data_IF_769811411230
#
_entry.id   IF_769811411230
#
_cell.length_a   1.000
_cell.length_b   1.000
_cell.length_c   1.000
_cell.angle_alpha   90.00
_cell.angle_beta   90.00
_cell.angle_gamma   90.00
#
_symmetry.space_group_name_H-M   'P 1'
#
loop_
_entity.id
_entity.type
_entity.pdbx_description
1 polymer ?
#
# COMPACT_ATOMS: atom_id res chain seq x y z
N UNK A 1 -6.28 -19.31 -0.21
CA UNK A 1 -7.86 -18.48 -1.25
C UNK A 1 -6.52 -17.94 -2.38
N UNK A 2 -7.19 -18.59 -3.84
CA UNK A 2 -6.23 -17.65 -4.73
C UNK A 2 -6.72 -16.36 -4.94
N UNK A 3 -6.09 -15.15 -5.79
CA UNK A 3 -6.11 -13.71 -6.33
C UNK A 3 -7.32 -14.00 -7.29
N UNK A 4 -7.50 -14.87 -7.69
CA UNK A 4 -8.66 -14.97 -9.05
C UNK A 4 -9.37 -16.08 -8.86
N UNK A 5 -10.76 -15.93 -8.91
CA UNK A 5 -11.93 -16.76 -9.38
C UNK A 5 -12.43 -16.67 -10.29
N UNK A 6 -13.15 -18.37 -10.64
CA UNK A 6 -14.43 -18.40 -11.27
C UNK A 6 -15.74 -18.32 -11.10
N UNK A 7 -15.73 -18.07 -10.04
CA UNK A 7 -16.92 -17.80 -9.39
C UNK A 7 -17.96 -16.60 -9.12
N UNK A 8 -18.60 -16.25 -10.04
CA UNK A 8 -19.37 -14.98 -10.21
C UNK A 8 -19.49 -13.93 -8.92
N UNK A 9 -20.71 -15.02 -7.64
CA UNK A 9 -20.42 -14.65 -6.71
C UNK A 9 -19.75 -13.92 -5.72
N UNK A 10 -18.00 -14.36 -5.80
CA UNK A 10 -16.56 -13.96 -5.42
C UNK A 10 -15.92 -12.89 -6.15
N UNK A 11 -16.46 -12.79 -7.56
CA UNK A 11 -15.85 -11.73 -8.05
C UNK A 11 -16.39 -10.43 -7.90
N UNK A 12 -15.16 -9.65 -8.08
CA UNK A 12 -15.39 -7.81 -7.70
C UNK A 12 -16.48 -7.39 -9.10
N UNK A 13 -16.16 -8.05 -10.34
CA UNK A 13 -16.95 -7.78 -11.52
C UNK A 13 -17.97 -7.41 -11.28
N UNK A 14 -19.03 -7.66 -10.03
CA UNK A 14 -20.21 -6.78 -9.78
C UNK A 14 -20.66 -6.02 -9.10
N UNK A 15 -19.43 -5.53 -8.45
CA UNK A 15 -19.38 -4.54 -7.04
C UNK A 15 -19.43 -3.01 -8.14
N UNK A 16 -19.60 -2.01 -7.49
CA UNK A 16 -19.20 -0.56 -7.96
C UNK A 16 -18.15 -0.23 -7.50
N UNK A 17 -17.36 0.62 -8.05
CA UNK A 17 -15.97 1.31 -7.37
C UNK A 17 -16.25 1.38 -5.80
N UNK A 18 -17.70 2.48 -5.92
CA UNK A 18 -17.77 2.92 -4.09
C UNK A 18 -17.98 1.75 -3.28
N UNK A 19 -18.52 0.54 -4.21
CA UNK A 19 -18.32 -0.51 -3.20
C UNK A 19 -17.11 -1.11 -2.64
N UNK A 20 -16.08 -1.15 -3.79
CA UNK A 20 -14.61 -1.73 -4.00
C UNK A 20 -13.84 -0.72 -2.86
N UNK A 21 -14.21 0.13 -3.06
CA UNK A 21 -13.17 1.05 -2.02
C UNK A 21 -13.48 1.12 -1.00
N UNK A 22 -15.08 1.03 -0.65
CA UNK A 22 -15.70 0.93 0.92
C UNK A 22 -15.04 -0.54 1.46
N UNK A 23 -14.87 -1.34 1.02
CA UNK A 23 -14.59 -2.46 1.70
C UNK A 23 -13.10 -2.78 1.65
N UNK A 24 -12.22 -2.12 0.93
CA UNK A 24 -10.97 -1.97 0.90
C UNK A 24 -10.31 -0.79 2.35
N UNK A 25 -10.86 0.09 2.39
CA UNK A 25 -11.19 1.27 3.34
C UNK A 25 -11.16 0.57 4.89
N UNK A 26 -12.39 -0.40 4.78
CA UNK A 26 -12.33 -1.09 6.00
C UNK A 26 -11.82 -1.90 6.59
N UNK A 27 -11.00 -2.92 5.73
CA UNK A 27 -9.98 -3.52 5.64
C UNK A 27 -8.91 -3.02 6.45
N UNK A 28 -8.46 -1.79 5.62
CA UNK A 28 -6.87 -1.08 5.99
C UNK A 28 -7.29 -0.60 7.65
N UNK A 29 -8.64 -0.92 7.90
CA UNK A 29 -8.87 -0.63 9.37
C UNK A 29 -8.66 0.95 9.72
N UNK A 30 -7.76 1.24 10.89
CA UNK A 30 -7.12 2.63 11.85
C UNK A 30 -5.77 2.57 11.06
N UNK A 31 -5.35 1.89 9.84
CA UNK A 31 -4.20 2.34 8.76
C UNK A 31 -4.63 3.62 7.56
N UNK A 32 -6.15 3.40 7.92
CA UNK A 32 -6.84 4.31 6.95
C UNK A 32 -7.56 5.62 8.02
N UNK A 33 -6.73 6.89 7.73
CA UNK A 33 -7.76 7.57 8.63
C UNK A 33 -8.92 8.34 8.35
N UNK A 34 -9.96 8.97 9.13
CA UNK A 34 -11.07 9.71 8.30
C UNK A 34 -10.69 10.89 7.84
N UNK A 35 -11.52 11.02 7.06
CA UNK A 35 -11.34 12.29 6.28
C UNK A 35 -11.53 13.49 7.50
N UNK A 36 -10.56 14.58 6.78
CA UNK A 36 -9.96 14.93 5.63
C UNK A 36 -8.41 14.17 5.56
N UNK A 37 -8.07 14.00 6.05
CA UNK A 37 -7.14 12.64 5.78
C UNK A 37 -7.01 11.76 5.39
N UNK A 38 -7.78 11.51 5.46
CA UNK A 38 -8.03 9.56 4.59
C UNK A 38 -9.22 10.42 3.64
N UNK A 39 -9.84 9.15 2.85
CA UNK A 39 -10.48 9.14 1.89
C UNK A 39 -12.05 9.51 2.37
N UNK A 40 -12.19 10.37 0.93
CA UNK A 40 -13.69 11.26 1.81
C UNK A 40 -13.84 12.34 0.69
N UNK A 41 -12.69 12.60 0.09
CA UNK A 41 -12.74 14.18 -1.07
C UNK A 41 -11.62 13.63 -2.32
N UNK A 42 -11.49 14.48 -2.89
CA UNK A 42 -10.40 14.19 -4.47
C UNK A 42 -8.99 14.49 -4.20
N UNK A 43 -8.39 14.68 -2.67
CA UNK A 43 -7.21 14.57 -2.05
C UNK A 43 -7.62 14.37 -0.31
N UNK A 44 -6.22 14.14 -0.30
CA UNK A 44 -5.70 14.04 1.54
C UNK A 44 -5.27 15.35 1.74
N UNK A 45 -5.50 15.90 3.17
CA UNK A 45 -5.66 16.96 3.55
C UNK A 45 -5.02 17.10 4.87
N UNK A 46 -3.67 17.41 4.66
CA UNK A 46 -2.95 17.40 6.36
C UNK A 46 -1.95 18.97 6.47
N UNK A 47 -2.80 19.27 7.64
CA UNK A 47 -2.26 20.26 8.33
C UNK A 47 -0.34 19.89 8.70
N UNK A 48 0.42 20.85 8.38
CA UNK A 48 1.64 20.76 8.64
C UNK A 48 2.08 21.54 10.06
N UNK A 49 2.44 21.08 11.54
CA UNK A 49 2.41 22.02 13.22
C UNK A 49 3.71 22.52 13.49
N UNK A 50 4.74 20.92 12.45
CA UNK A 50 5.99 21.19 12.83
C UNK A 50 6.85 21.27 11.82
N UNK A 51 8.00 22.28 11.24
CA UNK A 51 8.56 21.68 10.02
C UNK A 51 9.77 20.38 10.41
N UNK A 52 9.26 19.20 9.37
CA UNK A 52 10.08 18.59 9.49
C UNK A 52 11.72 18.78 8.24
N UNK A 53 13.00 18.65 8.79
CA UNK A 53 13.77 18.82 7.58
C UNK A 53 13.63 18.80 6.54
N UNK A 54 13.71 17.19 6.05
CA UNK A 54 13.47 16.08 4.79
C UNK A 54 12.15 15.44 5.24
N UNK A 55 11.49 15.57 3.47
CA UNK A 55 10.72 14.99 3.21
C UNK A 55 11.05 13.65 2.21
N UNK A 56 11.00 12.51 2.14
CA UNK A 56 11.59 11.39 1.47
C UNK A 56 10.28 10.59 0.91
N UNK A 57 9.76 10.34 -0.20
CA UNK A 57 9.21 9.83 -1.04
C UNK A 57 9.34 8.84 -2.07
N UNK A 58 9.16 7.46 -2.21
CA UNK A 58 9.14 6.27 -2.74
C UNK A 58 8.07 5.75 -3.18
N UNK A 59 8.03 4.84 -4.61
CA UNK A 59 6.88 4.00 -4.90
C UNK A 59 7.43 3.09 -5.16
N UNK A 60 6.71 2.15 -4.95
CA UNK A 60 6.92 0.41 -4.87
C UNK A 60 5.34 -0.34 -5.22
N UNK A 61 5.53 -1.33 -6.13
CA UNK A 61 4.31 -2.18 -6.88
C UNK A 61 4.84 -3.22 -6.05
N UNK A 62 3.60 -4.02 -6.31
CA UNK A 62 3.70 -5.81 -6.71
C UNK A 62 2.60 -6.10 -7.68
N UNK A 63 2.64 -7.28 -8.64
CA UNK A 63 2.22 -7.35 -9.64
C UNK A 63 1.90 -8.93 -9.56
N UNK A 64 0.65 -9.24 -9.59
CA UNK A 64 0.28 -10.95 -9.73
C UNK A 64 1.29 -11.36 -11.16
N UNK A 65 1.88 -12.80 -10.86
CA UNK A 65 2.67 -13.27 -11.92
C UNK A 65 4.08 -13.06 -11.75
N UNK A 66 4.50 -11.86 -11.24
CA UNK A 66 5.56 -11.32 -10.54
C UNK A 66 6.30 -11.22 -9.57
N UNK A 67 5.93 -10.85 -8.88
CA UNK A 67 6.05 -10.54 -7.32
C UNK A 67 5.46 -11.64 -6.35
N UNK A 68 4.55 -12.32 -6.80
CA UNK A 68 3.43 -13.06 -6.48
C UNK A 68 2.74 -14.14 -6.96
N UNK A 69 2.09 -15.36 -6.70
CA UNK A 69 1.30 -15.76 -7.96
C UNK A 69 0.26 -16.62 -7.39
N UNK A 70 -0.43 -16.83 -7.55
CA UNK A 70 -2.49 -17.45 -7.34
C UNK A 70 -2.59 -18.08 -6.20
N UNK A 71 -1.10 -18.46 -5.64
CA UNK A 71 -1.75 -19.36 -4.07
C UNK A 71 -1.27 -18.38 -3.24
N UNK A 72 -0.57 -17.04 -3.44
CA UNK A 72 -0.18 -16.30 -2.47
C UNK A 72 -1.29 -15.63 -1.84
N UNK A 73 -1.64 -16.12 -0.14
CA UNK A 73 -1.93 -15.65 0.24
C UNK A 73 -2.62 -13.90 0.28
N UNK A 74 -3.53 -13.53 0.49
CA UNK A 74 -3.97 -11.89 0.18
C UNK A 74 -3.17 -11.32 1.68
N UNK A 75 -3.07 -11.71 2.34
CA UNK A 75 -2.48 -10.86 3.65
C UNK A 75 -1.11 -10.63 3.13
N UNK A 76 -0.86 -11.96 2.84
CA UNK A 76 0.95 -11.79 2.55
C UNK A 76 1.38 -10.59 1.60
N UNK A 77 0.90 -11.08 0.60
CA UNK A 77 1.08 -10.07 -0.72
C UNK A 77 1.18 -8.43 -0.55
N UNK A 78 -0.34 -8.00 0.62
CA UNK A 78 -0.49 -6.85 0.93
C UNK A 78 0.80 -6.23 2.28
N UNK A 79 1.28 -7.70 2.94
CA UNK A 79 2.39 -6.74 3.73
C UNK A 79 3.31 -6.80 2.83
N UNK A 80 3.65 -7.49 1.86
CA UNK A 80 4.78 -7.78 0.70
C UNK A 80 4.50 -5.90 0.49
N UNK A 81 3.96 -5.71 -0.08
CA UNK A 81 3.65 -4.12 -0.78
C UNK A 81 4.38 -3.26 0.09
N UNK A 82 3.40 -3.11 1.41
CA UNK A 82 3.72 -2.39 2.23
C UNK A 82 5.65 -2.27 2.70
N UNK A 83 5.84 -3.77 3.24
CA UNK A 83 7.38 -3.73 3.45
C UNK A 83 8.49 -3.68 2.45
N UNK A 84 8.36 -3.64 0.73
CA UNK A 84 8.93 -2.94 -0.42
C UNK A 84 9.17 -1.68 0.21
N UNK A 85 8.73 -0.44 -0.09
CA UNK A 85 8.35 0.52 0.53
C UNK A 85 9.00 1.05 1.83
N UNK A 86 8.42 0.49 2.63
CA UNK A 86 9.51 0.65 4.05
C UNK A 86 10.63 0.32 4.05
N UNK A 87 11.25 -0.52 3.18
CA UNK A 87 12.54 -0.44 3.19
C UNK A 87 12.99 0.77 2.38
N UNK A 88 12.59 0.96 1.39
CA UNK A 88 13.28 2.23 0.79
C UNK A 88 13.75 3.53 1.55
N UNK A 89 12.65 3.50 2.46
CA UNK A 89 12.26 4.85 3.54
C UNK A 89 13.11 4.53 4.37
N UNK A 90 13.60 2.97 4.71
CA UNK A 90 14.66 2.88 5.94
C UNK A 90 16.12 3.19 5.28
N UNK A 91 16.30 2.76 3.86
CA UNK A 91 17.74 2.53 3.42
C UNK A 91 18.03 4.35 3.46
N UNK A 92 16.79 5.37 3.35
CA UNK A 92 16.79 6.82 3.34
C UNK A 92 16.98 7.30 4.49
N UNK A 93 16.64 6.57 6.10
CA UNK A 93 16.85 6.80 7.60
C UNK A 93 15.51 7.86 7.42
N UNK A 94 14.29 7.50 6.69
CA UNK A 94 13.11 7.97 6.79
C UNK A 94 12.32 7.46 7.96
N UNK A 95 11.50 7.58 8.58
CA UNK A 95 10.54 7.30 9.04
C UNK A 95 9.17 7.54 8.74
N UNK A 96 8.21 6.17 8.16
CA UNK A 96 6.98 6.50 7.43
C UNK A 96 6.28 7.54 7.96
N UNK A 97 5.26 8.17 7.04
CA UNK A 97 4.43 8.79 7.35
C UNK A 97 2.91 8.28 7.05
N UNK A 98 3.13 8.64 5.32
CA UNK A 98 1.89 8.32 5.10
C UNK A 98 1.87 7.76 3.43
N UNK A 99 0.62 7.16 2.97
CA UNK A 99 0.65 6.43 1.73
C UNK A 99 -0.63 6.84 1.20
N UNK A 100 -0.36 6.37 -0.25
CA UNK A 100 -1.61 6.45 -1.73
C UNK A 100 -1.22 5.46 -2.03
N UNK A 101 -3.11 4.29 -1.79
CA UNK A 101 -2.80 3.33 -2.71
C UNK A 101 -3.26 3.29 -3.77
N UNK A 102 -2.70 2.84 -4.94
CA UNK A 102 -3.13 2.25 -6.56
C UNK A 102 -3.49 1.00 -6.51
N UNK A 103 -4.81 0.74 -6.99
CA UNK A 103 -5.04 -0.71 -7.23
C UNK A 103 -5.59 -1.08 -9.13
N UNK A 104 -5.12 -1.53 -9.63
CA UNK A 104 -5.57 -1.91 -11.20
C UNK A 104 -5.67 -3.56 -10.57
N UNK A 105 -7.35 -3.64 -11.20
CA UNK A 105 -8.08 -4.89 -10.80
C UNK A 105 -8.72 -5.38 -11.79
N UNK A 106 -8.59 -6.25 -12.05
CA UNK A 106 -9.43 -7.19 -13.17
C UNK A 106 -10.85 -7.83 -12.47
N UNK A 107 -12.28 -8.14 -13.30
CA UNK A 107 -13.21 -8.34 -12.81
C UNK A 107 -13.02 -9.87 -12.13
N UNK A 108 -12.10 -10.62 -12.50
CA UNK A 108 -11.93 -11.89 -11.88
C UNK A 108 -11.50 -11.73 -10.69
N UNK A 109 -10.77 -11.08 -10.01
CA UNK A 109 -9.87 -10.83 -8.70
C UNK A 109 -10.95 -11.77 -7.53
N UNK A 110 -10.81 -12.21 -6.50
CA UNK A 110 -12.04 -12.74 -5.82
C UNK A 110 -11.68 -11.92 -4.29
N UNK A 111 -13.03 -12.02 -4.13
CA UNK A 111 -13.45 -10.49 -3.34
C UNK A 111 -12.77 -11.01 -1.94
N UNK A 112 -12.59 -11.74 -1.55
CA UNK A 112 -12.13 -12.40 0.08
C UNK A 112 -11.02 -11.92 -0.08
N UNK A 113 -10.12 -12.63 -1.00
CA UNK A 113 -8.88 -12.51 -1.56
C UNK A 113 -8.57 -10.78 -1.52
N UNK A 114 -9.18 -9.89 -2.24
CA UNK A 114 -8.59 -8.82 -2.02
C UNK A 114 -8.35 -7.97 -1.10
N UNK A 115 -10.03 -8.81 0.03
CA UNK A 115 -10.06 -8.21 1.67
C UNK A 115 -8.60 -8.44 2.27
N UNK A 116 -8.45 -9.40 2.06
CA UNK A 116 -7.25 -10.12 2.79
C UNK A 116 -5.82 -9.20 2.33
N UNK A 117 -6.11 -9.23 1.53
CA UNK A 117 -4.94 -8.36 0.68
C UNK A 117 -4.73 -6.84 1.23
N UNK A 118 -5.87 -5.95 1.45
CA UNK A 118 -6.43 -4.97 2.45
C UNK A 118 -5.85 -4.86 4.02
N UNK A 119 -6.26 -6.09 4.73
CA UNK A 119 -5.90 -6.43 6.05
C UNK A 119 -4.44 -6.16 6.31
N UNK A 120 -4.02 -7.21 5.17
CA UNK A 120 -2.16 -7.21 4.97
C UNK A 120 -1.63 -5.84 4.80
N UNK A 121 -2.51 -5.05 3.89
CA UNK A 121 -1.86 -3.57 3.64
C UNK A 121 -2.23 -2.77 5.27
N UNK A 122 -3.45 -3.13 5.61
CA UNK A 122 -3.38 -2.22 7.08
C UNK A 122 -2.44 -2.89 8.08
N UNK A 123 -2.89 -3.70 8.56
CA UNK A 123 -2.05 -4.97 9.89
C UNK A 123 -0.71 -4.15 9.62
N UNK A 124 0.33 -4.57 8.47
CA UNK A 124 1.69 -4.23 8.48
C UNK A 124 2.04 -2.03 8.35
N UNK A 125 0.92 -1.36 7.41
CA UNK A 125 1.11 -0.63 7.74
C UNK A 125 0.82 0.30 8.99
N UNK A 126 0.16 -0.18 9.91
CA UNK A 126 -0.05 0.37 11.44
C UNK A 126 0.81 -0.25 11.89
N UNK A 127 1.87 -1.37 12.23
CA UNK A 127 2.67 -1.99 12.64
C UNK A 127 4.26 -0.80 13.02
N UNK A 128 4.14 -0.31 11.91
CA UNK A 128 5.19 1.24 11.15
C UNK A 128 4.77 2.55 11.78
N UNK A 129 3.81 2.80 12.06
CA UNK A 129 2.62 4.16 11.78
C UNK A 129 2.92 4.77 10.23
N UNK A 130 2.71 3.82 9.52
CA UNK A 130 2.12 4.23 8.04
C UNK A 130 0.58 4.20 8.27
N UNK A 131 0.19 5.43 7.46
CA UNK A 131 -1.11 5.60 7.32
C UNK A 131 -1.52 5.89 5.93
N UNK A 132 -2.38 5.00 5.38
CA UNK A 132 -3.21 4.71 4.00
C UNK A 132 -4.00 6.44 3.97
N UNK A 133 -4.12 7.19 3.31
CA UNK A 133 -4.65 7.93 3.16
C UNK A 133 -5.34 8.70 2.25
N UNK A 134 -5.61 7.83 1.39
CA UNK A 134 -6.26 7.74 -0.34
C UNK A 134 -5.46 6.66 -1.38
N UNK A 135 -5.85 7.22 -2.45
CA UNK A 135 -5.72 5.77 -3.57
C UNK A 135 -6.54 5.94 -4.48
N UNK A 136 -6.57 4.96 -5.42
CA UNK A 136 -7.52 5.22 -6.60
C UNK A 136 -7.30 3.37 -6.93
N UNK A 137 -8.57 3.21 -7.77
CA UNK A 137 -9.41 1.96 -8.22
C UNK A 137 -9.30 2.16 -9.28
N UNK A 138 -8.47 1.50 -10.02
CA UNK A 138 -8.99 1.23 -12.05
C UNK A 138 -8.89 0.07 -12.26
N UNK A 139 -10.14 0.00 -12.76
CA UNK A 139 -10.36 -1.58 -13.48
C UNK A 139 -9.50 -1.67 -14.45
N UNK A 140 -9.24 -3.03 -14.96
CA UNK A 140 -8.49 -3.40 -15.87
C UNK A 140 -9.08 -5.16 -16.67
N UNK A 141 -8.27 -5.45 -17.55
CA UNK A 141 -8.74 -6.58 -18.03
C UNK A 141 -8.47 -7.98 -17.08
N UNK A 142 -9.36 -9.25 -17.08
CA UNK A 142 -9.13 -10.19 -16.27
C UNK A 142 -8.25 -10.64 -16.54
N UNK A 143 -7.49 -11.75 -15.22
CA UNK A 143 -5.90 -12.13 -15.21
C UNK A 143 -5.11 -10.93 -14.35
N UNK A 144 -5.71 -10.05 -14.22
CA UNK A 144 -5.01 -8.82 -13.72
C UNK A 144 -4.96 -8.50 -12.17
N UNK A 145 -4.03 -8.72 -11.50
CA UNK A 145 -3.74 -7.69 -10.26
C UNK A 145 -2.67 -7.02 -10.27
N UNK A 146 -2.74 -5.70 -10.13
CA UNK A 146 -1.04 -5.15 -9.68
C UNK A 146 -1.78 -4.03 -8.14
N UNK A 147 -1.01 -3.32 -7.53
CA UNK A 147 -0.89 -2.83 -6.73
C UNK A 147 -0.08 -1.45 -6.23
N UNK A 148 0.27 -0.55 -6.23
CA UNK A 148 1.34 0.35 -6.46
C UNK A 148 1.30 1.28 -5.04
N UNK A 149 1.70 1.61 -3.93
CA UNK A 149 2.32 2.22 -2.78
C UNK A 149 2.99 3.45 -3.01
N UNK A 150 2.13 4.64 -2.77
CA UNK A 150 3.58 5.92 -3.07
C UNK A 150 3.38 6.16 -1.73
N UNK A 151 4.72 6.03 -0.99
CA UNK A 151 4.64 6.23 0.27
C UNK A 151 5.42 7.61 0.55
N UNK A 152 5.29 8.24 1.74
CA UNK A 152 6.17 9.28 2.40
C UNK A 152 6.51 9.28 3.71
N UNK A 153 7.35 9.64 3.96
CA UNK A 153 8.41 9.62 5.45
C UNK A 153 9.32 11.30 5.79
N UNK A 154 9.48 10.91 6.26
CA UNK A 154 10.40 12.42 7.25
C UNK A 154 11.84 11.75 7.80
N UNK A 155 12.75 12.60 7.12
CA UNK A 155 13.78 12.18 8.04
C UNK A 155 14.63 13.50 8.70
N UNK A 156 15.50 13.71 9.81
CA UNK A 156 15.93 14.16 10.04
C UNK A 156 17.68 14.69 9.57
N UNK A 157 18.13 13.63 9.25
CA UNK A 157 19.29 13.30 8.98
C UNK A 157 19.03 12.27 7.52
N UNK A 158 19.78 12.78 5.96
CA UNK A 158 19.40 12.10 5.08
C UNK A 158 20.73 10.61 4.53
N UNK A 159 20.36 9.57 4.35
CA UNK A 159 21.17 8.55 4.21
C UNK A 159 20.90 8.57 2.62
N UNK A 160 21.95 8.27 1.37
CA UNK A 160 22.51 8.43 0.18
C UNK A 160 22.98 6.88 0.23
N UNK A 161 22.96 6.49 -1.66
CA UNK A 161 24.08 5.48 -1.57
C UNK A 161 25.29 5.84 -1.65
N UNK A 162 25.93 6.95 -1.95
CA UNK A 162 27.27 7.56 -2.05
C UNK A 162 27.65 8.13 -0.19
N UNK A 163 26.79 8.28 0.60
CA UNK A 163 27.02 8.66 1.99
C UNK A 163 27.83 7.42 3.05
N UNK A 164 28.25 6.39 2.09
CA UNK A 164 28.70 5.27 3.04
C UNK A 164 30.26 5.27 3.12
N UNK A 165 30.96 4.84 4.19
CA UNK A 165 32.52 5.12 4.48
C UNK A 165 32.96 4.00 5.35
N UNK A 166 34.05 3.68 4.65
CA UNK A 166 35.22 2.83 5.70
C UNK A 166 34.72 2.29 7.16
N UNK A 167 34.16 1.33 7.62
CA UNK A 167 33.82 1.04 8.50
C UNK A 167 32.52 1.68 9.30
N UNK A 168 31.70 1.85 8.23
CA UNK A 168 30.21 1.62 8.20
C UNK A 168 29.87 0.21 8.47
N UNK A 169 28.34 0.25 9.25
CA UNK A 169 27.90 -1.10 9.77
C UNK A 169 26.92 -1.57 8.54
N UNK A 170 26.76 -2.72 8.16
CA UNK A 170 26.26 -3.08 6.59
C UNK A 170 24.84 -3.83 7.86
N UNK A 171 23.24 -3.56 7.55
CA UNK A 171 22.46 -3.63 7.73
C UNK A 171 21.64 -4.60 6.69
N UNK A 172 21.07 -5.94 6.84
CA UNK A 172 19.95 -6.29 5.65
C UNK A 172 18.68 -6.75 6.57
#
# INVERSE_FOLDING_TARGET
MGAITSQPNRSIGQLTEEEIIRRITTNLGNACPAFPAGPGGDCAIFEEKVPRKYRVSTVDSVVLGRHFDLSTEGVVAGAKLVNRNLSDLAAAGALPSDALLSLLIGPDVDSEWLENFANGVGKTALKHGLKCVGGDVCRVQSGTFAATLAVQGFAHRIMTRKSANNGDIIFV
#
